data_IF_794386721645
#
_entry.id   IF_794386721645
#
_cell.length_a   1.000
_cell.length_b   1.000
_cell.length_c   1.000
_cell.angle_alpha   90.00
_cell.angle_beta   90.00
_cell.angle_gamma   90.00
#
_symmetry.space_group_name_H-M   'P 1'
#
loop_
_entity.id
_entity.type
_entity.pdbx_description
1 polymer ?
#
# COMPACT_ATOMS: atom_id res chain seq x y z
N UNK A 1 -8.27 35.92 38.54
CA UNK A 1 -8.42 34.73 37.71
C UNK A 1 -7.96 34.47 36.62
N UNK A 2 -6.72 33.76 36.97
CA UNK A 2 -5.30 33.13 36.23
C UNK A 2 -6.07 32.17 34.84
N UNK A 3 -6.39 32.32 33.75
CA UNK A 3 -6.04 31.24 32.67
C UNK A 3 -4.72 30.38 32.96
N UNK A 4 -4.69 29.32 33.14
CA UNK A 4 -3.22 28.79 32.89
C UNK A 4 -3.17 28.36 31.19
N UNK A 5 -2.02 28.04 30.20
CA UNK A 5 -1.95 27.87 29.09
C UNK A 5 -2.32 26.39 28.81
N UNK A 6 -2.79 25.96 28.30
CA UNK A 6 -2.76 24.46 28.07
C UNK A 6 -1.84 23.65 27.00
N UNK A 7 -0.55 23.52 28.24
CA UNK A 7 0.53 23.29 27.05
C UNK A 7 0.06 22.30 25.91
N UNK A 8 -0.46 22.10 24.84
CA UNK A 8 -0.24 21.38 23.84
C UNK A 8 1.14 20.43 23.80
N UNK A 9 1.22 19.18 24.38
CA UNK A 9 2.45 18.71 24.38
C UNK A 9 3.23 18.29 22.92
N UNK A 10 3.91 18.62 22.34
CA UNK A 10 4.86 18.66 20.67
C UNK A 10 4.97 17.31 20.69
N UNK A 11 4.19 16.14 20.14
CA UNK A 11 4.93 15.05 20.33
C UNK A 11 5.86 14.81 19.13
N UNK A 12 6.89 14.06 19.56
CA UNK A 12 8.71 14.23 19.08
C UNK A 12 8.12 13.48 17.91
N UNK A 13 8.90 13.76 16.83
CA UNK A 13 8.51 12.91 15.86
C UNK A 13 8.86 11.72 15.29
N UNK A 14 9.24 10.94 16.30
CA UNK A 14 9.15 9.43 16.58
C UNK A 14 7.42 9.15 16.59
N UNK A 15 7.35 9.80 17.53
CA UNK A 15 5.95 9.39 17.98
C UNK A 15 4.80 9.42 17.35
N UNK A 16 5.18 10.59 16.16
CA UNK A 16 4.42 11.11 15.19
C UNK A 16 4.45 9.94 14.12
N UNK A 17 5.51 9.40 13.14
CA UNK A 17 6.28 8.21 12.73
C UNK A 17 5.24 7.19 12.72
N UNK A 18 5.48 6.42 14.04
CA UNK A 18 5.54 5.54 14.68
C UNK A 18 3.50 5.44 14.97
N UNK A 19 2.78 6.63 14.93
CA UNK A 19 1.51 6.48 15.01
C UNK A 19 0.77 6.91 13.34
N UNK A 20 1.40 7.40 12.56
CA UNK A 20 1.26 7.06 11.07
C UNK A 20 1.53 5.67 10.32
N UNK A 21 2.51 4.79 11.05
CA UNK A 21 2.69 3.79 10.55
C UNK A 21 1.52 2.67 11.02
N UNK A 22 1.34 2.73 12.12
CA UNK A 22 -0.03 2.12 12.81
C UNK A 22 -1.61 2.38 12.31
N UNK A 23 -1.52 3.54 11.91
CA UNK A 23 -2.82 4.01 11.39
C UNK A 23 -2.87 3.52 9.76
N UNK A 24 -1.93 3.91 8.87
CA UNK A 24 -1.49 3.37 7.66
C UNK A 24 -1.80 1.79 7.65
N UNK A 25 -1.37 0.67 8.85
CA UNK A 25 -1.29 -0.54 8.44
C UNK A 25 -2.93 -0.58 9.13
N UNK A 26 -3.80 -0.50 9.84
CA UNK A 26 -4.97 -0.35 9.72
C UNK A 26 -5.98 0.03 8.69
N UNK A 27 -5.67 1.32 8.02
CA UNK A 27 -6.64 1.37 6.67
C UNK A 27 -6.46 0.44 5.52
N UNK A 28 -4.81 -0.01 5.30
CA UNK A 28 -4.49 -1.02 4.19
C UNK A 28 -5.10 -2.03 4.44
N UNK A 29 -5.46 -2.56 5.74
CA UNK A 29 -6.24 -3.77 6.32
C UNK A 29 -7.32 -3.78 6.06
N UNK A 30 -7.84 -2.64 6.62
CA UNK A 30 -9.63 -2.13 6.42
C UNK A 30 -10.21 -1.63 4.83
N UNK A 31 -9.50 -1.37 4.77
CA UNK A 31 -9.92 -0.66 3.04
C UNK A 31 -8.99 -1.69 1.80
N UNK A 32 -8.48 -2.21 2.40
CA UNK A 32 -7.38 -3.24 0.68
C UNK A 32 -6.87 -4.20 0.78
N UNK A 33 -7.89 -4.66 1.57
CA UNK A 33 -7.82 -5.97 1.55
C UNK A 33 -6.12 -6.34 1.72
N UNK A 34 -5.26 -6.26 2.84
CA UNK A 34 -3.69 -6.59 2.96
C UNK A 34 -3.92 -6.93 4.81
N UNK A 35 -2.77 -7.70 4.36
CA UNK A 35 -2.04 -8.26 6.05
C UNK A 35 -0.89 -7.89 6.54
N UNK A 36 -0.36 -6.99 6.51
CA UNK A 36 0.77 -6.60 6.65
C UNK A 36 1.64 -6.65 8.52
N UNK A 37 3.14 -6.34 8.53
CA UNK A 37 3.08 -5.91 10.08
C UNK A 37 4.43 -4.58 10.04
N UNK A 38 4.50 -4.43 11.25
CA UNK A 38 5.50 -3.17 11.10
C UNK A 38 6.84 -3.80 11.15
N UNK A 39 7.91 -3.24 10.27
CA UNK A 39 8.73 -4.00 10.30
C UNK A 39 9.99 -2.95 10.53
N UNK A 40 9.37 -1.42 10.38
CA UNK A 40 10.09 -0.42 10.54
C UNK A 40 11.13 0.03 11.89
N UNK A 41 12.56 0.12 11.91
CA UNK A 41 13.51 0.03 12.77
C UNK A 41 14.47 0.72 12.19
N UNK A 42 15.53 0.89 13.03
CA UNK A 42 16.88 1.05 12.78
C UNK A 42 17.79 0.48 12.03
N UNK A 43 17.77 0.80 10.86
CA UNK A 43 18.62 -0.17 9.87
C UNK A 43 17.26 -1.12 8.67
N UNK A 44 15.83 -0.61 8.65
CA UNK A 44 14.91 -1.53 8.33
C UNK A 44 14.97 -1.29 6.73
N UNK A 45 16.04 -0.78 5.90
CA UNK A 45 16.03 -0.70 4.57
C UNK A 45 15.40 0.20 3.75
N UNK A 46 14.47 0.78 4.43
CA UNK A 46 13.74 2.16 4.04
C UNK A 46 12.24 1.26 4.03
N UNK A 47 12.04 0.00 4.24
CA UNK A 47 10.68 -0.57 4.80
C UNK A 47 10.27 -0.59 6.01
N UNK A 48 8.81 0.30 5.79
CA UNK A 48 7.85 0.76 7.47
C UNK A 48 7.23 -0.61 7.80
N UNK A 49 6.19 -1.06 6.46
CA UNK A 49 5.38 -2.17 6.52
C UNK A 49 5.68 -3.46 5.42
N UNK A 50 5.36 -4.47 5.85
CA UNK A 50 5.48 -5.73 5.12
C UNK A 50 4.56 -6.68 4.88
N UNK A 51 4.49 -6.96 4.22
CA UNK A 51 3.25 -8.42 4.11
C UNK A 51 2.49 -8.79 3.04
N UNK A 52 1.29 -9.01 3.41
CA UNK A 52 0.48 -9.57 1.49
C UNK A 52 -0.65 -9.07 1.01
N UNK A 53 -1.29 -8.41 -0.43
CA UNK A 53 -2.16 -8.11 -0.30
C UNK A 53 -3.16 -9.12 -0.73
N UNK A 54 -4.13 -9.35 -0.48
CA UNK A 54 -4.98 -10.57 -0.57
C UNK A 54 -6.18 -9.80 -1.70
N UNK A 55 -6.50 -10.61 -2.95
CA UNK A 55 -7.09 -10.05 -4.22
C UNK A 55 -7.91 -11.11 -5.26
N UNK A 56 -8.77 -10.93 -5.56
CA UNK A 56 -9.28 -11.58 -5.84
C UNK A 56 -8.42 -12.53 -7.24
N UNK A 57 -8.90 -13.83 -8.03
CA UNK A 57 -7.81 -13.95 -8.90
C UNK A 57 -8.14 -13.46 -10.20
N UNK A 58 -7.23 -13.53 -10.72
CA UNK A 58 -7.28 -12.73 -12.68
C UNK A 58 -7.51 -14.17 -13.47
N UNK A 59 -8.63 -13.60 -14.35
CA UNK A 59 -9.54 -14.37 -15.45
C UNK A 59 -8.37 -14.90 -16.10
N UNK A 60 -8.28 -16.70 -15.53
CA UNK A 60 -7.97 -17.47 -16.61
C UNK A 60 -8.00 -17.59 -17.98
N UNK A 61 -7.08 -16.75 -18.93
CA UNK A 61 -7.83 -16.85 -20.45
C UNK A 61 -7.12 -17.92 -21.30
N UNK A 62 -8.46 -18.76 -21.41
CA UNK A 62 -7.77 -20.18 -21.85
C UNK A 62 -6.94 -20.63 -22.97
N UNK A 63 -6.87 -19.46 -23.73
CA UNK A 63 -5.81 -19.16 -25.26
C UNK A 63 -4.69 -18.38 -25.47
N UNK A 64 -3.85 -18.29 -24.56
CA UNK A 64 -2.64 -17.76 -24.40
C UNK A 64 -1.36 -18.15 -24.03
N UNK A 65 -0.55 -19.03 -25.16
CA UNK A 65 0.43 -19.93 -25.44
C UNK A 65 1.52 -18.33 -24.22
N UNK A 66 1.18 -17.36 -24.06
CA UNK A 66 1.79 -16.38 -23.67
C UNK A 66 1.94 -16.31 -22.48
N UNK A 67 2.30 -17.58 -21.51
CA UNK A 67 2.72 -18.07 -20.13
C UNK A 67 3.21 -16.55 -19.60
N UNK A 68 2.62 -15.67 -18.98
CA UNK A 68 3.27 -14.58 -18.22
C UNK A 68 3.11 -15.24 -16.99
N UNK A 69 4.38 -15.23 -16.83
CA UNK A 69 4.99 -16.55 -15.46
C UNK A 69 4.27 -16.27 -13.93
N UNK A 70 3.41 -15.12 -13.66
CA UNK A 70 2.82 -15.36 -13.19
C UNK A 70 1.27 -15.77 -12.79
N UNK A 71 0.92 -17.09 -13.94
CA UNK A 71 -0.07 -17.59 -13.99
C UNK A 71 -0.03 -18.76 -12.70
N UNK A 72 0.94 -19.11 -11.67
CA UNK A 72 0.84 -20.16 -10.55
C UNK A 72 0.88 -18.87 -9.48
N UNK A 73 -0.01 -17.82 -9.37
CA UNK A 73 0.01 -17.60 -7.76
C UNK A 73 -1.04 -18.41 -7.12
N UNK A 74 -0.52 -18.64 -5.73
CA UNK A 74 -1.22 -19.70 -4.98
C UNK A 74 -2.55 -19.13 -4.73
N UNK A 75 -3.13 -20.67 -5.55
CA UNK A 75 -4.56 -20.78 -4.91
C UNK A 75 -4.75 -20.72 -3.66
N UNK A 76 -5.13 -19.48 -3.32
CA UNK A 76 -4.88 -19.03 -1.75
C UNK A 76 -5.73 -19.06 -0.69
N UNK A 77 -6.10 -19.17 0.03
CA UNK A 77 -7.64 -19.35 0.90
C UNK A 77 -8.50 -18.81 0.44
N UNK A 78 -9.36 -19.02 0.56
CA UNK A 78 -10.82 -18.73 -0.29
C UNK A 78 -10.73 -18.55 -1.93
N UNK A 79 -10.20 -19.00 -2.83
CA UNK A 79 -9.65 -18.75 -4.25
C UNK A 79 -9.17 -17.30 -4.24
N UNK A 80 -8.54 -16.70 -3.60
CA UNK A 80 -7.64 -15.14 -3.87
C UNK A 80 -6.42 -15.30 -3.88
N UNK A 81 -6.23 -14.88 -4.38
CA UNK A 81 -4.20 -14.46 -5.01
C UNK A 81 -3.33 -13.72 -4.02
N UNK A 82 -2.27 -13.85 -3.95
CA UNK A 82 -1.38 -13.23 -2.65
C UNK A 82 -0.57 -12.20 -3.68
N UNK A 83 -0.46 -11.20 -3.31
CA UNK A 83 0.94 -10.01 -3.77
C UNK A 83 1.69 -9.73 -2.47
N UNK A 84 3.59 -9.79 -2.47
CA UNK A 84 3.84 -9.21 -1.92
C UNK A 84 3.92 -7.91 -1.55
N UNK A 85 3.67 -6.86 -0.49
CA UNK A 85 4.11 -5.98 -0.24
C UNK A 85 5.00 -5.46 0.65
N UNK A 86 5.60 -4.63 0.11
CA UNK A 86 6.36 -3.68 0.78
C UNK A 86 6.19 -1.61 0.97
N UNK A 87 5.98 -1.53 2.25
CA UNK A 87 5.75 -0.36 2.41
C UNK A 87 6.41 0.50 2.70
N UNK A 88 6.69 1.98 2.58
CA UNK A 88 7.29 3.27 3.20
C UNK A 88 6.03 4.12 4.23
N UNK A 89 6.30 4.69 5.00
CA UNK A 89 5.06 5.26 5.55
C UNK A 89 6.17 7.11 5.58
N UNK A 90 5.39 8.05 5.43
CA UNK A 90 5.83 9.35 5.84
C UNK A 90 4.97 10.15 6.22
N UNK A 91 5.43 10.79 7.72
CA UNK A 91 4.43 11.78 8.59
C UNK A 91 5.28 13.09 8.43
N UNK A 92 5.46 13.64 7.44
CA UNK A 92 5.91 14.86 7.08
C UNK A 92 4.97 15.89 6.62
N UNK A 93 5.34 17.33 7.34
CA UNK A 93 4.18 18.34 6.79
C UNK A 93 4.74 19.22 5.15
N UNK A 94 5.81 18.55 4.90
CA UNK A 94 6.01 19.23 3.27
C UNK A 94 5.74 17.97 2.76
N UNK A 95 5.41 18.88 1.54
CA UNK A 95 5.14 17.38 0.06
C UNK A 95 6.25 16.44 -0.06
N UNK A 96 5.84 15.33 -0.27
CA UNK A 96 7.12 13.94 -0.35
C UNK A 96 7.48 14.45 -1.81
N UNK A 97 8.63 14.15 -1.57
CA UNK A 97 9.63 14.31 -3.02
C UNK A 97 9.81 12.88 -3.39
N UNK A 98 10.42 12.59 -4.75
CA UNK A 98 10.87 11.83 -5.59
C UNK A 98 12.00 11.03 -4.77
N UNK A 99 13.09 11.26 -3.77
CA UNK A 99 13.68 10.44 -3.18
C UNK A 99 13.10 9.25 -2.51
N UNK A 100 11.89 9.28 -2.12
CA UNK A 100 11.82 7.98 -1.30
C UNK A 100 11.20 7.16 -2.25
N UNK A 101 10.47 7.26 -3.59
CA UNK A 101 10.13 6.64 -4.57
C UNK A 101 11.54 5.68 -5.05
N UNK A 102 12.53 6.95 -5.30
CA UNK A 102 14.08 6.11 -5.59
C UNK A 102 14.51 5.52 -4.53
N UNK A 103 13.90 5.49 -3.30
CA UNK A 103 14.48 4.65 -2.47
C UNK A 103 13.92 2.90 -2.53
N UNK A 104 12.46 3.13 -2.47
CA UNK A 104 11.41 1.77 -2.82
C UNK A 104 12.31 1.07 -4.23
N UNK A 105 12.31 2.03 -4.91
CA UNK A 105 12.70 0.91 -6.51
C UNK A 105 13.98 0.25 -6.10
N UNK A 106 15.07 0.59 -5.09
CA UNK A 106 16.16 0.07 -5.14
C UNK A 106 15.87 -0.93 -4.41
N UNK A 107 14.74 -1.04 -3.53
CA UNK A 107 14.34 -2.01 -2.20
C UNK A 107 13.52 -3.54 -3.22
N UNK A 108 12.82 -2.98 -3.78
CA UNK A 108 11.86 -3.61 -4.58
C UNK A 108 12.98 -4.40 -5.72
N UNK A 109 14.14 -3.93 -6.63
CA UNK A 109 14.70 -4.21 -7.40
C UNK A 109 15.29 -5.59 -6.67
N UNK A 110 16.11 -5.74 -5.53
CA UNK A 110 16.46 -6.51 -4.57
C UNK A 110 15.18 -7.87 -4.15
N UNK A 111 14.27 -7.45 -3.77
CA UNK A 111 12.99 -8.47 -3.77
C UNK A 111 12.83 -8.70 -4.98
N UNK A 112 12.90 -8.78 -6.22
CA UNK A 112 12.18 -9.17 -7.65
C UNK A 112 13.53 -10.14 -8.19
N UNK A 113 14.72 -9.42 -8.05
CA UNK A 113 16.01 -10.48 -8.27
C UNK A 113 16.82 -11.39 -7.63
N UNK A 114 15.92 -11.69 -6.68
CA UNK A 114 16.06 -12.75 -5.50
C UNK A 114 17.55 -13.36 -5.91
N UNK A 115 18.43 -13.32 -5.70
CA UNK A 115 19.35 -14.53 -5.68
C UNK A 115 19.16 -15.42 -4.81
N UNK A 116 18.63 -16.31 -6.14
CA UNK A 116 17.85 -17.91 -5.70
C UNK A 116 19.53 -18.81 -5.18
N UNK A 117 19.86 -19.26 -3.82
CA UNK A 117 20.57 -20.23 -3.61
C UNK A 117 20.78 -21.42 -4.92
N UNK A 118 22.17 -21.79 -5.15
CA UNK A 118 21.70 -22.41 -6.46
C UNK A 118 21.64 -24.08 -5.84
N UNK A 119 20.41 -24.61 -5.32
CA UNK A 119 19.84 -25.73 -5.70
C UNK A 119 18.36 -26.08 -5.14
N UNK A 120 17.29 -25.20 -5.16
CA UNK A 120 16.03 -25.67 -5.17
C UNK A 120 15.27 -25.18 -6.45
N UNK A 121 14.16 -26.24 -7.21
CA UNK A 121 13.61 -25.77 -8.50
C UNK A 121 12.95 -24.34 -8.04
N UNK A 122 12.98 -23.78 -9.51
CA UNK A 122 12.51 -23.17 -9.64
C UNK A 122 11.05 -22.31 -9.25
N UNK A 123 11.15 -21.75 -7.67
CA UNK A 123 10.20 -21.32 -7.17
C UNK A 123 9.24 -20.17 -7.86
N UNK A 124 8.36 -20.45 -8.28
CA UNK A 124 7.65 -18.94 -9.26
C UNK A 124 7.70 -17.77 -8.30
N UNK A 125 8.59 -16.79 -8.73
CA UNK A 125 8.62 -15.70 -8.47
C UNK A 125 7.20 -14.86 -7.90
N UNK A 126 6.88 -14.40 -6.78
CA UNK A 126 5.72 -13.90 -6.39
C UNK A 126 5.69 -12.47 -6.35
N UNK A 127 4.79 -12.37 -7.04
CA UNK A 127 4.88 -10.66 -7.28
C UNK A 127 4.75 -9.55 -5.99
N UNK A 128 5.77 -8.17 -6.50
CA UNK A 128 6.12 -7.24 -5.20
C UNK A 128 5.29 -6.12 -5.53
N UNK A 129 4.89 -5.05 -4.69
CA UNK A 129 4.24 -4.02 -5.11
C UNK A 129 5.28 -3.13 -4.09
N UNK A 130 5.37 -1.95 -4.69
CA UNK A 130 5.77 -0.50 -3.45
C UNK A 130 4.61 0.16 -3.11
N UNK A 131 4.66 0.60 -1.82
CA UNK A 131 3.60 1.42 -1.63
C UNK A 131 4.37 2.68 -0.49
N UNK A 132 3.93 3.85 -0.98
CA UNK A 132 4.33 4.92 -0.62
C UNK A 132 3.28 5.83 0.32
N UNK A 133 3.26 5.63 1.69
CA UNK A 133 1.96 6.42 2.11
C UNK A 133 2.73 7.51 3.07
N UNK A 134 2.02 8.55 2.45
CA UNK A 134 2.06 10.02 2.80
C UNK A 134 1.25 10.60 3.43
N UNK A 135 1.17 11.04 4.58
CA UNK A 135 0.64 12.08 4.88
C UNK A 135 0.33 13.53 4.66
N UNK A 136 1.52 14.18 3.71
CA UNK A 136 1.52 15.07 3.16
C UNK A 136 1.28 14.65 1.45
N UNK A 137 0.70 15.68 0.76
CA UNK A 137 0.79 15.57 -0.83
C UNK A 137 1.88 15.51 -1.46
N UNK A 138 2.16 14.55 -2.14
CA UNK A 138 3.12 14.28 -3.09
C UNK A 138 3.50 15.31 -4.36
N UNK A 139 4.82 15.49 -4.37
CA UNK A 139 5.58 16.40 -5.45
C UNK A 139 5.01 16.05 -6.82
N UNK A 140 4.87 16.99 -7.50
CA UNK A 140 4.53 16.46 -9.06
C UNK A 140 5.85 15.69 -9.87
N UNK A 141 6.94 15.98 -8.75
CA UNK A 141 8.34 15.07 -9.73
C UNK A 141 7.98 13.39 -8.41
N UNK A 142 7.87 13.42 -7.49
CA UNK A 142 7.09 12.07 -7.11
C UNK A 142 6.98 11.40 -7.87
N UNK A 143 5.49 11.57 -8.30
CA UNK A 143 4.56 11.44 -8.79
C UNK A 143 4.90 10.81 -10.06
N UNK A 144 5.78 11.81 -10.80
CA UNK A 144 6.18 11.40 -12.21
C UNK A 144 7.15 10.16 -12.28
N UNK A 145 8.04 10.93 -11.51
CA UNK A 145 9.15 9.49 -11.23
C UNK A 145 8.48 7.90 -10.47
N UNK A 146 7.76 7.62 -9.74
CA UNK A 146 6.50 6.98 -9.95
C UNK A 146 6.12 5.95 -11.27
N UNK A 147 5.65 7.08 -11.95
CA UNK A 147 4.81 6.74 -12.98
C UNK A 147 5.72 6.33 -14.25
N UNK A 148 6.85 6.75 -13.92
CA UNK A 148 8.25 6.42 -15.41
C UNK A 148 8.56 5.30 -14.76
N UNK A 149 8.69 4.43 -13.02
CA UNK A 149 8.93 3.42 -12.83
C UNK A 149 8.78 2.07 -13.57
N UNK A 150 9.31 0.90 -13.88
CA UNK A 150 8.89 -0.29 -14.20
C UNK A 150 8.27 -1.07 -13.47
N UNK A 151 8.70 -0.84 -12.05
CA UNK A 151 8.44 -1.43 -10.93
C UNK A 151 6.86 -1.05 -10.43
N UNK A 152 6.31 -1.95 -10.03
CA UNK A 152 4.68 -1.73 -9.52
C UNK A 152 4.48 -0.79 -8.54
N UNK A 153 4.14 0.31 -8.72
CA UNK A 153 4.06 1.79 -7.35
C UNK A 153 2.95 1.49 -6.90
N UNK A 154 2.41 2.25 -5.81
CA UNK A 154 1.09 2.76 -5.26
C UNK A 154 1.62 3.79 -4.68
N UNK A 155 1.19 4.80 -4.70
CA UNK A 155 1.14 5.91 -3.79
C UNK A 155 0.07 6.38 -2.96
N UNK A 156 -0.32 6.48 -1.49
CA UNK A 156 -0.83 6.47 -0.74
C UNK A 156 -1.07 7.97 -0.31
N UNK A 157 -2.47 8.91 -0.41
CA UNK A 157 -2.38 9.81 0.82
C UNK A 157 -3.44 9.49 1.61
N UNK A 158 -3.02 9.87 3.10
CA UNK A 158 -4.32 9.91 4.30
C UNK A 158 -4.04 11.11 4.50
N UNK A 159 -5.59 11.29 5.30
CA UNK A 159 -5.82 12.65 5.72
C UNK A 159 -5.38 12.99 6.82
N UNK A 160 -5.32 14.58 7.07
CA UNK A 160 -4.86 14.45 8.82
C UNK A 160 -6.57 14.02 9.50
N UNK A 161 -6.04 13.99 10.88
CA UNK A 161 -7.52 13.94 11.61
C UNK A 161 -7.60 15.44 12.06
N UNK A 162 -8.81 15.84 11.96
CA UNK A 162 -9.05 17.19 12.47
C UNK A 162 -9.65 16.81 13.67
N UNK A 163 -8.57 17.71 14.53
CA UNK A 163 -8.89 17.10 16.16
C UNK A 163 -10.32 18.26 16.71
N UNK A 164 -10.85 18.85 15.81
CA UNK A 164 -12.24 19.49 16.55
C UNK A 164 -13.36 18.87 16.03
N UNK A 165 -12.83 17.74 15.03
CA UNK A 165 -14.40 17.16 14.69
C UNK A 165 -14.30 15.97 15.88
N UNK A 166 -15.34 15.65 17.02
CA UNK A 166 -15.85 15.24 17.67
C UNK A 166 -16.72 13.96 17.01
N UNK A 167 -15.79 12.49 17.25
CA UNK A 167 -16.70 11.56 17.01
C UNK A 167 -15.69 10.35 15.80
N UNK A 168 -15.66 9.58 16.17
CA UNK A 168 -14.91 8.26 15.57
C UNK A 168 -14.55 8.60 14.25
N UNK A 169 -14.06 9.40 13.66
CA UNK A 169 -13.39 9.89 12.44
C UNK A 169 -12.36 8.63 12.09
N UNK A 170 -12.88 7.91 11.25
CA UNK A 170 -10.96 6.73 11.01
C UNK A 170 -10.82 7.53 9.75
N UNK A 171 -9.18 7.34 9.93
CA UNK A 171 -8.35 8.78 9.07
C UNK A 171 -8.49 7.99 7.90
N UNK A 172 -9.16 8.59 6.88
CA UNK A 172 -9.48 8.06 5.23
C UNK A 172 -8.17 8.30 4.15
N UNK A 173 -8.90 6.95 3.33
CA UNK A 173 -7.57 7.29 1.98
C UNK A 173 -8.21 8.56 1.46
N UNK A 174 -7.42 9.34 1.18
CA UNK A 174 -7.82 11.09 0.16
C UNK A 174 -6.91 10.89 -0.75
N UNK A 175 -5.76 10.17 -1.40
CA UNK A 175 -5.53 10.10 -2.91
C UNK A 175 -5.13 8.36 -3.01
N UNK A 176 -5.13 7.96 -4.70
CA UNK A 176 -4.24 7.20 -4.65
C UNK A 176 -4.06 7.26 -6.20
N UNK A 177 -2.82 6.82 -6.34
CA UNK A 177 -2.17 6.86 -7.44
C UNK A 177 -1.20 5.23 -7.69
N UNK A 178 -1.52 4.84 -8.77
CA UNK A 178 -0.66 3.68 -9.17
C UNK A 178 -0.15 3.73 -10.84
N UNK A 179 1.44 3.30 -10.67
CA UNK A 179 1.43 3.37 -12.07
C UNK A 179 1.44 2.16 -12.71
N UNK A 180 1.53 2.04 -14.72
CA UNK A 180 1.06 1.06 -15.45
C UNK A 180 1.75 -0.28 -15.13
N UNK A 181 2.90 -0.04 -14.39
CA UNK A 181 3.57 -1.64 -14.00
C UNK A 181 2.61 -2.13 -13.09
N UNK A 182 1.54 -1.34 -11.89
CA UNK A 182 0.57 -2.03 -11.17
C UNK A 182 -0.43 -2.03 -11.82
N UNK A 183 -1.37 -1.12 -12.57
CA UNK A 183 -2.49 -1.12 -13.47
C UNK A 183 -2.94 -1.63 -14.67
N UNK A 184 -1.61 -1.26 -15.08
CA UNK A 184 -1.54 -1.42 -16.90
C UNK A 184 -2.56 -2.57 -17.58
N UNK A 185 -2.70 -3.05 -18.59
CA UNK A 185 -3.04 -4.46 -19.16
C UNK A 185 -1.86 -5.22 -18.84
N UNK A 186 -0.70 -5.22 -18.33
CA UNK A 186 0.49 -6.05 -18.42
C UNK A 186 0.86 -5.93 -17.03
N UNK A 187 -0.06 -4.88 -16.21
CA UNK A 187 0.35 -4.62 -14.78
C UNK A 187 0.26 -6.14 -13.76
N UNK A 188 0.79 -5.80 -12.77
CA UNK A 188 0.84 -7.52 -11.97
C UNK A 188 -0.88 -7.13 -11.45
N UNK A 189 -1.60 -6.25 -11.28
CA UNK A 189 -2.98 -6.37 -11.36
C UNK A 189 -3.80 -6.79 -11.92
N UNK A 190 -3.45 -6.67 -13.76
CA UNK A 190 -4.57 -7.38 -14.49
C UNK A 190 -5.36 -6.35 -15.48
N UNK A 191 -5.90 -6.34 -16.31
CA UNK A 191 -7.29 -5.31 -16.55
C UNK A 191 -8.10 -5.21 -16.28
N UNK A 192 -8.58 -6.03 -15.20
CA UNK A 192 -9.62 -6.15 -14.11
C UNK A 192 -9.68 -4.80 -13.18
N UNK A 193 -8.74 -4.47 -13.01
CA UNK A 193 -8.51 -3.31 -11.71
C UNK A 193 -8.90 -2.64 -12.22
N UNK A 194 -9.07 -1.36 -10.96
CA UNK A 194 -9.13 0.50 -11.78
C UNK A 194 -8.78 0.97 -10.45
N UNK A 195 -8.27 2.00 -10.30
CA UNK A 195 -8.23 2.81 -9.12
C UNK A 195 -9.23 4.06 -9.55
N UNK A 196 -10.23 4.27 -8.85
CA UNK A 196 -11.23 5.59 -9.17
C UNK A 196 -11.39 6.15 -7.92
N UNK A 197 -11.74 7.57 -8.23
CA UNK A 197 -12.40 8.32 -7.19
C UNK A 197 -13.50 8.60 -7.24
N UNK A 198 -14.59 8.42 -6.07
CA UNK A 198 -15.68 8.59 -5.71
C UNK A 198 -15.98 9.60 -4.96
N UNK A 199 -17.23 10.26 -5.46
CA UNK A 199 -17.30 11.41 -4.36
C UNK A 199 -18.28 11.21 -3.30
N UNK A 200 -18.18 10.80 -1.82
CA UNK A 200 -18.74 10.66 -1.12
C UNK A 200 -20.48 11.56 -0.37
N UNK A 201 -21.47 11.05 0.16
CA UNK A 201 -22.58 11.91 0.19
C UNK A 201 -22.18 13.56 1.07
N UNK A 202 -20.81 13.90 1.67
CA UNK A 202 -20.57 14.70 2.07
C UNK A 202 -19.51 15.59 0.81
N UNK A 203 -19.35 15.11 -0.42
CA UNK A 203 -18.73 15.57 -1.45
C UNK A 203 -17.35 15.70 -0.88
N UNK A 204 -16.86 14.67 -0.53
CA UNK A 204 -15.46 14.44 -0.42
C UNK A 204 -14.99 13.75 -1.52
N UNK A 205 -13.73 13.62 -2.06
CA UNK A 205 -13.06 12.76 -2.87
C UNK A 205 -12.81 11.37 -1.70
N UNK A 206 -13.00 10.32 -2.09
CA UNK A 206 -12.87 8.94 -1.44
C UNK A 206 -12.29 8.12 -3.02
N UNK A 207 -10.64 7.86 -2.89
CA UNK A 207 -10.47 6.26 -3.78
C UNK A 207 -10.65 5.33 -3.32
N UNK A 208 -11.03 4.58 -4.29
CA UNK A 208 -11.68 3.39 -4.02
C UNK A 208 -11.20 2.25 -5.27
N UNK A 209 -10.55 1.78 -5.02
CA UNK A 209 -10.53 0.28 -5.69
C UNK A 209 -11.51 -0.72 -6.33
N UNK A 210 -11.38 -0.90 -7.26
CA UNK A 210 -12.73 -2.16 -8.27
C UNK A 210 -11.83 -3.18 -9.06
N UNK A 211 -12.74 -4.08 -9.15
CA UNK A 211 -12.63 -5.16 -9.65
C UNK A 211 -13.62 -5.52 -10.65
N UNK A 212 -13.28 -5.96 -11.69
CA UNK A 212 -14.77 -6.35 -12.93
C UNK A 212 -15.95 -5.64 -13.03
N UNK A 213 -15.76 -4.16 -12.70
CA UNK A 213 -16.56 -3.00 -12.95
C UNK A 213 -17.91 -3.08 -11.36
N UNK A 214 -17.09 -3.46 -10.27
CA UNK A 214 -17.79 -3.63 -8.32
C UNK A 214 -16.62 -2.81 -8.09
N UNK A 215 -17.19 -2.56 -6.78
CA UNK A 215 -15.94 -1.25 -5.96
C UNK A 215 -15.39 -3.02 -5.16
N UNK A 216 -14.40 -2.80 -4.97
CA UNK A 216 -13.46 -4.33 -4.03
C UNK A 216 -13.90 -4.14 -2.47
N UNK A 217 -14.86 -5.06 -2.34
CA UNK A 217 -15.18 -4.97 -0.71
C UNK A 217 -13.69 -5.50 0.23
N UNK A 218 -13.31 -4.90 1.25
CA UNK A 218 -11.74 -5.48 1.93
C UNK A 218 -12.46 -6.59 2.66
N UNK A 219 -11.22 -7.87 2.16
CA UNK A 219 -11.60 -9.08 2.69
C UNK A 219 -9.53 -9.63 3.26
N UNK A 220 -9.94 -10.33 3.97
CA UNK A 220 -8.26 -10.83 4.56
C UNK A 220 -8.55 -11.91 5.70
N UNK A 221 -8.04 -13.10 5.22
CA UNK A 221 -8.51 -14.48 5.63
C UNK A 221 -7.89 -14.39 7.52
N UNK A 222 -9.60 -15.04 7.83
CA UNK A 222 -9.23 -14.72 9.02
C UNK A 222 -8.36 -15.22 10.39
N UNK A 223 -6.95 -15.87 9.77
CA UNK A 223 -5.97 -16.27 10.11
C UNK A 223 -5.11 -14.99 9.96
N UNK A 224 -4.89 -14.52 9.17
CA UNK A 224 -4.51 -13.16 9.36
C UNK A 224 -4.69 -11.99 9.59
N UNK A 225 -6.06 -11.93 10.27
CA UNK A 225 -6.80 -10.33 10.88
C UNK A 225 -5.74 -10.23 12.36
N UNK A 226 -5.49 -11.12 12.70
CA UNK A 226 -4.37 -10.67 13.92
C UNK A 226 -2.95 -10.28 13.64
N UNK A 227 -2.67 -10.60 12.54
CA UNK A 227 -0.80 -10.52 11.83
C UNK A 227 -0.51 -8.88 11.90
N UNK A 228 -1.43 -7.76 12.06
CA UNK A 228 -1.04 -6.50 12.06
C UNK A 228 -0.91 -6.38 13.28
N UNK A 229 -1.17 -7.11 14.63
CA UNK A 229 -1.24 -6.49 15.81
C UNK A 229 -0.29 -6.85 16.35
N UNK A 230 0.42 -7.91 15.99
CA UNK A 230 1.54 -8.88 16.89
C UNK A 230 2.91 -8.05 16.31
N UNK A 231 3.41 -6.84 16.91
CA UNK A 231 4.73 -6.02 17.06
C UNK A 231 4.39 -4.31 18.18
#
# INVERSE_FOLDING_TARGET
MSVAPTVASVLSNVHRGRAFEKRSLALLENSLSMSLRRVGGRSDGGVDLEGWWWLPPLPTTSNSSAQSGYTGVFNGVEGRRRIRVLAQCKAEKNKVGPKYVRELEGVLSRHSFGVAPPAIPQQPHTPVVALLLSQSAFTMAAVTCAFSSHLPFMLLRLSEQDPSRDGSDVEELSGIVCNRALLGEEGILGAEYEARTEINGNGNAMPTLWWNGARLKSWVPDEWRHYSRET
#
